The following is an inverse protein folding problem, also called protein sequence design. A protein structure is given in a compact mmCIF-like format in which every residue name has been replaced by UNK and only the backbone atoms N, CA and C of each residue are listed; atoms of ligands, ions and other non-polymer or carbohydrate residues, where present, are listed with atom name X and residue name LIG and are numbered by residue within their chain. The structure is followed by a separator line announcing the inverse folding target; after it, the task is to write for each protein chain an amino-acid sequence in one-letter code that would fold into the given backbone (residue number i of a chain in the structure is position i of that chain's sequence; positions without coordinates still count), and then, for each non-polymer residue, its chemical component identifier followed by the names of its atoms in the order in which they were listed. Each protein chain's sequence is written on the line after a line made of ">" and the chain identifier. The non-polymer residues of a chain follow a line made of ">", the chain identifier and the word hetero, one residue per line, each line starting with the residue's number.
data_IF_461882112842
#
_entry.id   IF_461882112842
#
_cell.length_a   1.000
_cell.length_b   1.000
_cell.length_c   1.000
_cell.angle_alpha   90.00
_cell.angle_beta   90.00
_cell.angle_gamma   90.00
#
_symmetry.space_group_name_H-M   'P 1'
#
loop_
_entity.id
_entity.type
_entity.pdbx_description
1 polymer ?
#
# COMPACT_ATOMS: atom_id res chain seq x y z
N UNK A 1 8.23 -2.52 19.44
CA UNK A 1 9.17 -3.09 20.47
C UNK A 1 10.03 -3.42 20.17
N UNK A 2 10.29 -3.93 18.49
CA UNK A 2 10.84 -5.06 18.14
C UNK A 2 12.92 -4.42 17.69
N UNK A 3 12.97 -3.16 17.46
CA UNK A 3 13.83 -1.97 17.55
C UNK A 3 14.22 -1.04 18.68
N UNK A 4 14.94 -1.89 19.65
CA UNK A 4 15.56 -1.53 20.90
C UNK A 4 16.56 -0.04 20.76
N UNK A 5 17.18 -0.30 19.23
CA UNK A 5 18.28 0.81 18.87
C UNK A 5 17.32 2.10 18.31
N UNK A 6 16.30 1.79 17.85
CA UNK A 6 15.27 3.39 17.27
C UNK A 6 15.69 3.50 15.67
N UNK A 7 16.49 2.83 15.24
CA UNK A 7 17.56 3.25 14.37
C UNK A 7 16.87 2.60 12.81
N UNK A 8 16.37 1.41 12.85
CA UNK A 8 15.79 0.80 12.44
C UNK A 8 15.11 1.97 10.76
N UNK A 9 13.68 2.46 11.43
CA UNK A 9 13.05 3.00 10.83
C UNK A 9 13.76 4.18 10.21
N UNK A 10 14.36 4.82 11.21
CA UNK A 10 15.48 6.05 10.91
C UNK A 10 16.38 5.85 9.37
N UNK A 11 17.05 4.67 9.48
CA UNK A 11 17.60 4.46 8.33
C UNK A 11 17.21 4.37 6.90
N UNK A 12 16.19 3.12 7.34
CA UNK A 12 15.22 2.72 5.61
C UNK A 12 14.88 3.94 5.33
N UNK A 13 13.94 4.77 6.25
CA UNK A 13 13.35 6.09 5.09
C UNK A 13 14.25 7.17 4.89
N UNK A 14 15.45 7.20 5.44
CA UNK A 14 16.51 7.97 4.90
C UNK A 14 17.08 7.63 3.93
N UNK A 15 17.46 5.94 3.67
CA UNK A 15 17.97 5.69 2.77
C UNK A 15 16.55 5.64 1.28
N UNK A 16 15.24 5.17 1.92
CA UNK A 16 14.35 5.60 0.88
C UNK A 16 14.34 6.95 0.08
N UNK A 17 14.49 7.96 0.96
CA UNK A 17 15.06 9.20 0.62
C UNK A 17 15.78 9.84 -0.46
N UNK A 18 16.97 9.19 -0.15
CA UNK A 18 18.45 9.57 -0.98
C UNK A 18 18.35 8.74 -1.98
N UNK A 19 17.74 7.57 -2.13
CA UNK A 19 17.72 6.69 -3.36
C UNK A 19 16.17 7.30 -4.42
N UNK A 20 15.74 8.35 -4.17
CA UNK A 20 14.34 9.08 -4.55
C UNK A 20 13.40 7.95 -4.65
N UNK A 21 13.11 7.43 -3.63
CA UNK A 21 11.87 6.75 -3.32
C UNK A 21 10.18 7.31 -3.48
N UNK A 22 9.28 7.21 -4.09
CA UNK A 22 8.23 7.38 -4.33
C UNK A 22 7.57 7.77 -2.54
N UNK A 23 7.32 8.92 -2.96
CA UNK A 23 6.05 8.99 -1.06
C UNK A 23 7.37 9.12 0.00
N UNK A 24 8.51 9.36 -0.54
CA UNK A 24 9.65 9.11 0.76
C UNK A 24 9.16 10.00 2.15
N UNK A 25 9.17 8.91 3.11
CA UNK A 25 8.68 9.79 4.45
C UNK A 25 9.57 10.80 4.88
N UNK A 26 8.94 11.64 5.58
CA UNK A 26 10.44 12.57 6.50
C UNK A 26 10.60 11.71 7.48
N UNK A 27 11.38 11.49 7.95
CA UNK A 27 11.96 11.24 9.75
C UNK A 27 12.71 12.05 10.43
N UNK A 28 12.53 12.35 11.47
CA UNK A 28 13.38 13.04 12.76
C UNK A 28 13.33 12.21 13.77
N UNK A 29 14.55 11.88 14.73
CA UNK A 29 14.66 11.77 16.02
C UNK A 29 14.10 12.92 16.67
N UNK A 30 13.74 13.07 17.87
CA UNK A 30 13.12 14.17 18.95
C UNK A 30 13.33 13.74 20.37
N UNK A 31 13.72 14.20 21.14
CA UNK A 31 13.68 14.06 22.90
C UNK A 31 12.03 14.33 22.91
N UNK A 32 11.13 13.70 23.54
CA UNK A 32 10.34 13.51 24.17
C UNK A 32 9.86 14.13 25.48
N UNK A 33 9.02 15.14 25.63
CA UNK A 33 8.76 15.77 27.13
C UNK A 33 7.24 15.68 27.10
N UNK A 34 6.45 15.15 28.37
CA UNK A 34 5.37 14.93 28.13
C UNK A 34 5.00 15.70 29.96
N UNK A 35 4.11 16.82 30.46
CA UNK A 35 4.38 17.60 31.22
C UNK A 35 5.11 17.57 32.19
N UNK A 36 6.49 18.02 31.41
CA UNK A 36 7.62 18.47 31.69
C UNK A 36 8.74 17.02 32.33
N UNK A 37 8.35 15.97 31.97
CA UNK A 37 8.43 14.87 32.37
C UNK A 37 9.32 14.40 31.11
N UNK A 38 10.75 13.25 30.95
CA UNK A 38 11.17 13.08 29.87
C UNK A 38 10.96 11.33 29.37
N UNK A 39 10.40 11.52 28.51
CA UNK A 39 9.82 10.31 28.12
C UNK A 39 10.93 9.24 27.09
N UNK A 40 11.78 9.71 26.57
CA UNK A 40 13.05 8.92 25.56
C UNK A 40 13.29 9.96 24.41
N UNK A 41 13.31 9.08 23.53
CA UNK A 41 13.86 9.09 22.14
C UNK A 41 12.53 8.49 21.65
N UNK A 42 11.60 10.07 20.08
CA UNK A 42 10.61 9.17 19.20
C UNK A 42 11.47 9.44 17.85
N UNK A 43 10.76 8.49 16.93
CA UNK A 43 10.80 9.62 15.86
C UNK A 43 9.69 9.99 15.14
N UNK A 44 10.03 10.85 15.05
CA UNK A 44 8.77 12.23 14.36
C UNK A 44 8.67 11.86 12.62
N UNK A 45 7.73 11.52 12.36
CA UNK A 45 7.50 11.08 10.55
C UNK A 45 6.15 10.82 9.77
N UNK A 46 5.91 10.91 9.10
CA UNK A 46 4.74 11.40 8.14
C UNK A 46 4.23 10.05 8.59
N UNK A 47 2.97 10.58 8.57
CA UNK A 47 1.86 9.52 8.60
C UNK A 47 1.20 9.13 6.64
N UNK A 48 1.26 7.68 6.85
CA UNK A 48 0.97 6.84 5.13
C UNK A 48 -0.60 7.36 5.04
N UNK A 49 -0.94 8.42 4.07
CA UNK A 49 -2.61 9.33 3.94
C UNK A 49 -1.85 10.53 2.70
N UNK A 50 -3.19 9.82 2.12
CA UNK A 50 -3.10 10.88 0.62
C UNK A 50 -2.80 12.79 0.92
N UNK A 51 -1.79 13.05 0.67
CA UNK A 51 -1.62 14.36 0.79
C UNK A 51 -0.16 15.11 -0.47
N UNK A 52 -0.23 15.75 -0.57
CA UNK A 52 0.30 16.64 -1.96
C UNK A 52 1.98 16.28 -1.33
N UNK A 53 2.09 16.43 -0.02
CA UNK A 53 3.62 16.32 0.56
C UNK A 53 3.84 14.92 1.28
N UNK A 54 2.96 14.07 0.82
CA UNK A 54 3.33 12.79 1.87
C UNK A 54 2.97 11.74 0.44
N UNK A 55 1.42 10.79 0.05
CA UNK A 55 1.30 9.94 -1.24
C UNK A 55 0.69 11.18 -1.67
N UNK A 56 1.40 11.56 -2.77
CA UNK A 56 0.46 12.61 -4.03
C UNK A 56 -0.29 11.80 -4.71
N UNK A 57 -1.35 11.56 -4.61
CA UNK A 57 -2.34 10.64 -5.57
C UNK A 57 -3.88 12.06 -4.98
N UNK A 58 -4.66 11.84 -6.17
CA UNK A 58 -6.08 12.41 -5.79
C UNK A 58 -7.07 12.30 -4.84
N UNK A 59 -7.11 12.65 -3.53
CA UNK A 59 -8.37 12.28 -2.81
C UNK A 59 -9.65 11.85 -3.09
N UNK A 60 -9.87 11.11 -3.23
CA UNK A 60 -11.47 10.49 -3.94
C UNK A 60 -12.57 11.37 -3.17
N UNK A 61 -13.83 12.33 -3.85
CA UNK A 61 -14.21 12.93 -4.10
C UNK A 61 -15.63 12.68 -3.57
N UNK A 62 -16.15 12.08 -2.43
CA UNK A 62 -17.21 11.87 -2.13
C UNK A 62 -18.49 13.17 -2.07
N UNK A 63 -18.52 14.14 -2.39
CA UNK A 63 -19.52 15.01 -2.01
C UNK A 63 -20.92 14.83 -3.00
N UNK A 64 -21.00 14.47 -3.78
CA UNK A 64 -21.93 13.69 -4.66
C UNK A 64 -22.84 12.81 -3.52
N UNK A 65 -22.54 12.38 -2.50
CA UNK A 65 -23.02 11.53 -1.16
C UNK A 65 -24.32 12.62 -0.71
N UNK A 66 -24.76 13.75 -1.06
CA UNK A 66 -25.36 14.49 -0.35
C UNK A 66 -26.70 14.19 0.83
N UNK A 67 -26.70 14.60 1.75
CA UNK A 67 -27.68 13.96 2.46
C UNK A 67 -27.50 12.64 3.42
N UNK A 68 -26.46 12.32 3.81
CA UNK A 68 -26.57 11.87 4.48
C UNK A 68 -25.18 11.84 5.69
N UNK A 69 -25.90 11.94 6.95
CA UNK A 69 -25.02 12.48 8.08
C UNK A 69 -23.58 11.58 8.00
N UNK A 70 -22.06 12.31 7.71
CA UNK A 70 -21.47 11.08 7.97
C UNK A 70 -21.13 10.66 9.37
N UNK A 71 -21.83 11.04 10.36
CA UNK A 71 -21.43 10.61 11.77
C UNK A 71 -22.23 9.04 11.70
N UNK A 72 -23.42 9.23 10.55
CA UNK A 72 -24.71 7.97 10.85
C UNK A 72 -23.86 6.54 9.84
N UNK A 73 -23.02 7.10 8.92
CA UNK A 73 -22.19 6.35 8.39
C UNK A 73 -21.12 5.88 8.98
N UNK A 74 -20.09 6.40 9.53
CA UNK A 74 -18.97 5.89 10.05
C UNK A 74 -19.54 4.93 11.54
N UNK A 75 -20.81 5.06 12.24
CA UNK A 75 -20.71 3.73 13.33
C UNK A 75 -20.75 2.49 12.35
N UNK A 76 -21.78 2.57 11.18
CA UNK A 76 -22.13 1.14 10.18
C UNK A 76 -21.40 0.41 9.66
N UNK A 77 -20.16 1.99 8.69
CA UNK A 77 -18.70 1.02 7.82
C UNK A 77 -18.06 0.62 8.48
N UNK A 78 -17.81 1.31 9.80
CA UNK A 78 -16.66 0.10 10.31
C UNK A 78 -16.56 -1.30 10.67
N UNK A 79 -17.91 -1.90 10.48
CA UNK A 79 -18.16 -3.57 10.41
C UNK A 79 -18.31 -3.70 9.12
N UNK A 80 -17.72 -2.76 7.70
CA UNK A 80 -18.16 -3.25 6.41
C UNK A 80 -17.16 -3.21 5.93
N UNK A 81 -16.92 -4.77 5.54
CA UNK A 81 -15.67 -5.72 4.24
C UNK A 81 -16.43 -5.37 3.48
N UNK A 82 -15.60 -4.93 2.03
CA UNK A 82 -16.07 -5.59 1.28
C UNK A 82 -14.63 -5.82 0.42
N UNK A 83 -14.61 -7.03 -0.41
CA UNK A 83 -14.24 -7.86 -0.59
C UNK A 83 -14.16 -7.92 -2.04
N UNK A 84 -12.90 -8.16 -3.05
CA UNK A 84 -13.09 -8.90 -4.27
C UNK A 84 -12.62 -10.30 -4.32
N UNK A 85 -13.10 -11.24 -4.75
CA UNK A 85 -12.10 -12.24 -5.06
C UNK A 85 -11.93 -12.64 -6.81
N UNK A 86 -10.54 -12.32 -7.21
CA UNK A 86 -10.22 -12.26 -8.65
C UNK A 86 -10.51 -13.69 -9.17
N UNK A 87 -10.12 -14.68 -8.20
CA UNK A 87 -10.24 -16.52 -8.73
C UNK A 87 -11.46 -16.95 -8.84
N UNK A 88 -12.47 -16.41 -8.41
CA UNK A 88 -13.79 -16.65 -8.75
C UNK A 88 -14.75 -15.64 -9.84
N UNK A 89 -14.73 -15.79 -10.71
CA UNK A 89 -14.88 -15.53 -12.38
C UNK A 89 -15.18 -13.47 -11.75
N UNK A 90 -14.29 -13.08 -12.16
CA UNK A 90 -14.40 -11.17 -12.25
C UNK A 90 -15.84 -10.52 -12.29
N UNK A 91 -16.79 -11.55 -11.59
CA UNK A 91 -18.36 -11.00 -11.57
C UNK A 91 -18.35 -10.67 -10.39
N UNK A 92 -17.97 -11.76 -9.45
CA UNK A 92 -18.16 -12.06 -7.83
C UNK A 92 -17.50 -10.86 -7.05
N UNK A 93 -18.25 -9.82 -6.75
CA UNK A 93 -18.47 -8.92 -5.74
C UNK A 93 -19.27 -9.94 -4.52
N UNK A 94 -19.13 -10.05 -3.27
CA UNK A 94 -19.82 -10.13 -2.33
C UNK A 94 -19.07 -9.32 -1.45
N UNK A 95 -20.56 -8.04 -1.33
CA UNK A 95 -20.71 -7.75 -0.20
C UNK A 95 -21.33 -8.13 0.54
N UNK A 96 -20.08 -8.84 0.86
CA UNK A 96 -21.08 -10.41 2.14
C UNK A 96 -21.51 -9.29 3.61
N UNK A 97 -21.23 -8.27 3.21
CA UNK A 97 -21.69 -7.55 5.00
C UNK A 97 -22.39 -6.37 4.47
N UNK A 98 -23.26 -6.12 3.61
CA UNK A 98 -24.58 -5.55 3.10
C UNK A 98 -25.52 -5.78 4.11
N UNK A 99 -25.92 -7.15 3.95
CA UNK A 99 -26.35 -7.66 5.47
C UNK A 99 -26.31 -7.59 6.26
N UNK A 100 -24.82 -7.61 6.70
CA UNK A 100 -25.01 -7.32 8.18
C UNK A 100 -24.95 -5.94 8.72
N UNK A 101 -24.89 -5.57 7.84
CA UNK A 101 -25.05 -3.81 7.62
C UNK A 101 -26.73 -3.30 8.05
N UNK A 102 -27.37 -4.11 7.58
CA UNK A 102 -29.21 -3.66 7.23
C UNK A 102 -29.38 -4.53 8.68
N UNK A 103 -29.10 -5.49 9.00
CA UNK A 103 -28.88 -6.23 10.23
C UNK A 103 -28.84 -5.59 11.37
N UNK A 104 -27.62 -5.14 11.58
CA UNK A 104 -26.90 -4.14 12.58
C UNK A 104 -27.57 -2.77 12.93
N UNK A 105 -28.35 -2.51 11.85
CA UNK A 105 -29.48 -1.09 11.84
C UNK A 105 -30.73 -1.58 12.16
N UNK A 106 -31.11 -3.14 12.18
CA UNK A 106 -32.27 -2.97 12.16
C UNK A 106 -33.43 -2.88 13.28
N UNK A 107 -32.64 -2.38 14.35
CA UNK A 107 -33.74 -1.62 15.64
C UNK A 107 -33.66 -0.50 15.40
N UNK A 108 -32.88 0.07 14.36
CA UNK A 108 -33.57 1.71 14.19
C UNK A 108 -33.49 2.35 12.93
N UNK A 109 -34.90 2.77 12.12
CA UNK A 109 -35.27 2.84 10.48
C UNK A 109 -34.56 4.16 10.65
N UNK A 110 -34.25 5.26 11.39
CA UNK A 110 -33.36 6.26 10.82
C UNK A 110 -31.79 6.13 10.28
N UNK A 111 -30.76 5.48 10.99
CA UNK A 111 -29.94 4.93 10.84
C UNK A 111 -30.11 3.90 9.67
N UNK A 112 -30.64 3.10 9.54
CA UNK A 112 -31.30 1.85 8.61
C UNK A 112 -31.81 3.07 7.37
N UNK A 113 -32.21 3.51 7.31
CA UNK A 113 -32.63 4.82 6.00
C UNK A 113 -31.45 5.54 5.73
N UNK A 114 -30.36 6.06 6.88
CA UNK A 114 -29.02 7.02 6.28
C UNK A 114 -28.11 5.72 5.70
N UNK A 115 -28.20 4.86 5.79
CA UNK A 115 -27.38 3.33 5.32
C UNK A 115 -27.87 2.80 4.00
N UNK A 116 -29.12 2.71 3.84
CA UNK A 116 -29.60 2.14 2.43
C UNK A 116 -29.56 3.63 1.48
N UNK A 117 -29.56 5.33 2.14
CA UNK A 117 -29.24 6.04 1.13
C UNK A 117 -27.91 6.21 0.82
N UNK A 118 -26.78 5.73 1.60
CA UNK A 118 -25.66 5.87 1.34
C UNK A 118 -25.37 4.64 0.73
N UNK A 119 -25.62 3.85 0.49
CA UNK A 119 -25.19 2.29 0.03
C UNK A 119 -25.89 2.61 -1.71
N UNK A 120 -27.13 3.64 -1.76
CA UNK A 120 -27.30 3.91 -2.91
C UNK A 120 -27.16 4.69 -3.86
N UNK A 121 -26.34 5.87 -3.36
CA UNK A 121 -25.55 7.33 -3.33
C UNK A 121 -24.20 6.46 -4.15
N UNK A 122 -23.90 5.47 -3.28
CA UNK A 122 -22.64 4.98 -3.45
C UNK A 122 -22.88 4.25 -5.15
N UNK A 123 -23.76 3.64 -4.95
CA UNK A 123 -23.78 2.98 -6.09
C UNK A 123 -24.43 3.70 -7.40
N UNK A 124 -24.94 4.80 -7.07
CA UNK A 124 -24.95 6.35 -8.03
C UNK A 124 -23.81 6.87 -8.94
N UNK A 125 -22.85 6.72 -7.59
CA UNK A 125 -21.79 7.45 -7.58
C UNK A 125 -20.78 6.44 -8.62
N UNK A 126 -21.11 5.53 -8.91
CA UNK A 126 -20.50 3.81 -9.84
C UNK A 126 -20.19 4.88 -10.76
N UNK A 127 -20.76 5.46 -11.46
CA UNK A 127 -20.68 6.20 -12.91
C UNK A 127 -19.55 7.77 -12.81
N UNK A 128 -19.26 7.40 -11.95
CA UNK A 128 -18.09 8.80 -11.83
C UNK A 128 -16.80 8.73 -10.29
N UNK A 129 -16.88 7.88 -10.87
CA UNK A 129 -15.24 7.14 -10.17
C UNK A 129 -14.07 8.13 -10.15
N UNK A 130 -13.49 8.63 -8.61
CA UNK A 130 -12.87 9.62 -9.28
C UNK A 130 -11.37 9.47 -7.62
N UNK A 131 -10.43 9.92 -7.60
CA UNK A 131 -9.48 9.70 -6.67
C UNK A 131 -8.53 8.58 -7.11
N UNK A 132 -7.74 8.54 -6.33
CA UNK A 132 -6.04 7.70 -6.43
C UNK A 132 -6.47 6.84 -4.92
N UNK A 133 -5.92 5.55 -4.87
CA UNK A 133 -5.80 4.54 -4.00
C UNK A 133 -4.27 4.31 -3.30
N UNK A 134 -4.13 4.41 -1.88
CA UNK A 134 -2.98 3.83 -1.07
C UNK A 134 -3.37 2.27 -0.88
N UNK A 135 -2.99 1.66 -1.47
CA UNK A 135 -3.16 0.24 -1.26
C UNK A 135 -1.54 -0.44 -0.66
N UNK A 136 -2.38 -1.60 -0.17
CA UNK A 136 -1.13 -2.20 0.87
C UNK A 136 -1.28 -4.03 0.51
N UNK A 137 -0.11 -4.44 0.13
CA UNK A 137 -0.09 -5.59 -0.36
C UNK A 137 -0.17 -6.20 1.40
N UNK A 138 -0.69 -7.58 1.27
CA UNK A 138 -1.19 -7.98 2.49
C UNK A 138 -1.31 -9.35 2.65
N UNK A 139 -1.40 -10.13 3.78
CA UNK A 139 -1.39 -11.40 3.47
C UNK A 139 -3.03 -12.35 4.85
N UNK A 140 -3.37 -10.88 5.93
CA UNK A 140 -4.16 -11.61 6.49
C UNK A 140 -5.27 -10.50 7.33
N UNK A 141 -4.82 -9.47 6.68
CA UNK A 141 -5.88 -8.15 7.05
C UNK A 141 -7.40 -8.36 6.35
N UNK A 142 -8.01 -9.44 6.57
CA UNK A 142 -9.47 -9.57 6.34
C UNK A 142 -10.54 -8.33 7.36
N UNK A 143 -10.13 -7.65 8.42
CA UNK A 143 -10.58 -6.93 9.05
C UNK A 143 -10.96 -5.32 8.41
N UNK A 144 -10.15 -4.96 7.36
CA UNK A 144 -9.84 -4.03 6.49
C UNK A 144 -11.18 -3.55 5.55
N UNK A 145 -11.75 -2.61 5.69
CA UNK A 145 -12.88 -2.32 5.06
C UNK A 145 -12.76 -2.50 3.37
N UNK A 146 -12.06 -2.51 3.26
CA UNK A 146 -11.49 -3.13 1.50
C UNK A 146 -10.80 -3.52 1.34
N UNK A 147 -10.56 -4.96 0.65
CA UNK A 147 -9.36 -5.97 -0.05
C UNK A 147 -9.83 -6.79 -0.98
N UNK A 148 -8.89 -7.25 -1.96
CA UNK A 148 -9.32 -7.95 -2.50
C UNK A 148 -8.02 -9.12 -3.11
N UNK A 149 -8.00 -10.21 -3.30
CA UNK A 149 -7.18 -11.51 -3.55
C UNK A 149 -7.10 -11.64 -5.30
N UNK A 150 -5.91 -10.98 -5.83
CA UNK A 150 -5.09 -11.76 -7.33
C UNK A 150 -5.50 -13.05 -7.58
N UNK A 151 -5.76 -13.37 -8.83
CA UNK A 151 -5.55 -15.15 -9.43
C UNK A 151 -4.29 -15.93 -8.81
N UNK A 152 -3.25 -15.58 -8.63
CA UNK A 152 -2.12 -15.82 -7.83
C UNK A 152 -2.21 -15.49 -6.11
N UNK A 153 -3.26 -15.24 -5.88
CA UNK A 153 -2.74 -15.60 -4.32
C UNK A 153 -2.64 -14.30 -3.35
N UNK A 154 -2.45 -12.92 -4.35
CA UNK A 154 -1.34 -11.60 -4.22
C UNK A 154 -2.77 -10.87 -3.49
N UNK A 155 -2.88 -10.95 -1.99
CA UNK A 155 -4.28 -9.90 -1.41
C UNK A 155 -3.77 -8.62 -0.82
N UNK A 156 -4.16 -7.86 -1.74
CA UNK A 156 -4.29 -6.05 -1.58
C UNK A 156 -5.13 -5.51 -0.50
N UNK A 157 -5.03 -4.72 0.15
CA UNK A 157 -5.71 -4.05 1.03
C UNK A 157 -6.24 -2.44 0.86
N UNK A 158 -7.14 -1.99 1.12
CA UNK A 158 -7.05 -0.19 1.10
C UNK A 158 -6.72 0.22 2.16
N UNK A 159 -5.91 1.31 2.21
CA UNK A 159 -5.72 1.92 3.45
C UNK A 159 -6.24 3.40 2.67
N UNK A 160 -6.17 4.11 1.94
CA UNK A 160 -6.81 5.08 1.18
C UNK A 160 -7.62 4.96 0.11
N UNK A 161 -8.57 5.15 -0.20
CA UNK A 161 -9.66 5.50 0.95
C UNK A 161 -10.20 4.58 2.14
N UNK A 162 -9.83 4.91 3.33
CA UNK A 162 -10.31 3.65 4.10
C UNK A 162 -11.43 2.67 4.23
N UNK A 163 -12.38 3.53 3.45
CA UNK A 163 -13.77 2.91 3.44
C UNK A 163 -14.07 2.69 1.88
N UNK A 164 -13.52 2.16 0.57
CA UNK A 164 -13.42 1.93 -0.61
C UNK A 164 -15.11 1.83 -0.93
N UNK A 165 -16.01 2.29 -1.37
CA UNK A 165 -16.72 2.07 -2.27
C UNK A 165 -16.46 0.62 -2.96
N UNK A 166 -17.94 -0.22 -2.97
CA UNK A 166 -17.62 -1.61 -3.97
C UNK A 166 -17.23 -1.06 -5.57
N UNK A 167 -17.61 -0.31 -6.53
CA UNK A 167 -17.12 0.05 -7.74
C UNK A 167 -15.39 0.48 -7.59
N UNK A 168 -14.91 1.41 -6.19
CA UNK A 168 -13.59 1.57 -6.39
C UNK A 168 -12.88 0.18 -5.90
N UNK A 169 -13.09 -0.77 -5.66
CA UNK A 169 -12.35 -2.35 -5.01
C UNK A 169 -12.79 -2.89 -6.22
N UNK A 170 -13.69 -2.86 -6.86
CA UNK A 170 -13.91 -3.80 -8.25
C UNK A 170 -13.04 -3.31 -8.85
N UNK A 171 -13.05 -1.90 -9.26
CA UNK A 171 -12.47 -1.24 -10.12
C UNK A 171 -10.55 -1.73 -10.19
N UNK A 172 -9.98 -1.29 -8.79
CA UNK A 172 -9.07 -1.61 -8.65
C UNK A 172 -8.53 -3.38 -8.69
N UNK A 173 -9.35 -4.26 -8.29
CA UNK A 173 -9.00 -5.32 -8.08
C UNK A 173 -8.80 -5.79 -9.84
N UNK A 174 -9.51 -5.31 -10.64
CA UNK A 174 -9.80 -5.65 -12.56
C UNK A 174 -8.48 -4.59 -12.79
N UNK A 175 -7.94 -3.63 -12.26
CA UNK A 175 -6.65 -3.26 -12.66
C UNK A 175 -5.48 -3.80 -12.70
N UNK A 176 -5.49 -4.54 -11.25
CA UNK A 176 -4.42 -5.13 -10.74
C UNK A 176 -4.41 -6.38 -11.31
N UNK A 177 -5.30 -7.02 -11.70
CA UNK A 177 -5.31 -8.55 -12.38
C UNK A 177 -5.06 -8.28 -13.72
N UNK A 178 -5.00 -7.43 -14.41
CA UNK A 178 -4.47 -6.54 -15.79
C UNK A 178 -3.40 -6.53 -15.94
N UNK A 179 -2.62 -6.16 -14.71
CA UNK A 179 -1.26 -6.70 -14.30
C UNK A 179 -0.45 -7.62 -14.26
N UNK A 180 -1.01 -8.29 -13.43
CA UNK A 180 -0.88 -9.90 -12.87
C UNK A 180 -0.82 -10.35 -14.58
N UNK A 181 -1.69 -10.98 -15.42
CA UNK A 181 -2.16 -11.56 -16.03
C UNK A 181 -0.58 -10.77 -17.12
N UNK A 182 -0.58 -9.92 -17.04
CA UNK A 182 0.50 -9.36 -17.91
C UNK A 182 1.54 -9.87 -17.48
N UNK A 183 1.87 -9.78 -16.20
CA UNK A 183 3.41 -9.93 -15.71
C UNK A 183 3.56 -12.02 -16.05
N UNK A 184 2.48 -12.36 -15.44
CA UNK A 184 2.59 -14.02 -15.75
C UNK A 184 2.50 -14.54 -17.22
N UNK A 185 2.41 -13.76 -18.32
CA UNK A 185 2.54 -14.24 -19.93
C UNK A 185 3.58 -14.36 -20.03
N UNK A 186 3.76 -15.43 -21.31
CA UNK A 186 5.14 -15.79 -21.23
C UNK A 186 5.76 -14.18 -22.05
N UNK A 187 5.06 -13.62 -22.70
CA UNK A 187 5.43 -12.24 -23.48
C UNK A 187 5.47 -10.96 -22.40
N UNK A 188 4.75 -11.14 -21.58
CA UNK A 188 4.97 -9.72 -20.73
C UNK A 188 3.61 -8.81 -21.48
N UNK A 189 2.99 -9.78 -22.22
CA UNK A 189 1.64 -8.80 -22.66
C UNK A 189 0.20 -9.64 -22.12
N UNK A 190 -0.96 -8.72 -21.36
CA UNK A 190 -2.13 -9.38 -21.37
C UNK A 190 -2.78 -9.65 -22.54
N UNK A 191 -3.92 -10.17 -22.80
CA UNK A 191 -5.12 -10.32 -23.64
C UNK A 191 -5.75 -8.63 -24.37
N UNK A 192 -5.34 -7.78 -23.50
CA UNK A 192 -5.51 -6.82 -24.03
C UNK A 192 -4.66 -6.04 -24.55
N UNK A 193 -3.14 -6.09 -24.91
CA UNK A 193 -2.08 -6.21 -25.92
C UNK A 193 -1.53 -5.29 -24.77
N UNK A 194 -1.61 -4.80 -23.50
CA UNK A 194 -0.67 -4.24 -22.75
C UNK A 194 0.26 -4.97 -21.86
N UNK A 195 1.43 -4.09 -22.10
CA UNK A 195 2.62 -4.77 -20.83
C UNK A 195 2.46 -4.32 -19.39
N UNK A 196 3.19 -5.35 -18.75
CA UNK A 196 2.96 -5.44 -16.99
C UNK A 196 3.52 -3.81 -17.12
N UNK A 197 4.43 -3.29 -17.68
CA UNK A 197 5.24 -2.38 -16.86
C UNK A 197 4.27 -0.95 -17.67
N UNK A 198 2.91 -0.94 -18.69
CA UNK A 198 1.76 -0.19 -18.19
C UNK A 198 1.50 -0.01 -17.41
N UNK A 199 1.50 -0.82 -16.35
CA UNK A 199 0.57 -0.92 -15.26
C UNK A 199 1.39 -0.69 -13.96
N UNK A 200 2.85 -1.45 -13.86
CA UNK A 200 3.72 -1.04 -12.99
C UNK A 200 4.76 -0.11 -13.37
N UNK A 201 5.16 0.60 -12.38
CA UNK A 201 6.23 1.25 -12.01
C UNK A 201 7.56 0.75 -11.95
N UNK A 202 8.18 0.60 -12.77
CA UNK A 202 9.62 -0.78 -12.46
C UNK A 202 10.61 -0.28 -11.39
N UNK A 203 10.93 1.24 -11.67
CA UNK A 203 11.68 1.59 -10.91
C UNK A 203 11.32 1.82 -9.96
N UNK A 204 10.12 2.39 -8.98
CA UNK A 204 9.97 2.26 -7.74
C UNK A 204 9.64 1.45 -6.99
N UNK A 205 8.97 -0.07 -7.76
CA UNK A 205 9.26 -1.56 -6.98
C UNK A 205 10.50 -1.77 -7.19
N UNK A 206 11.39 -1.76 -7.59
CA UNK A 206 12.81 -2.04 -7.40
C UNK A 206 13.54 -1.14 -6.21
N UNK A 207 13.36 0.23 -5.85
CA UNK A 207 13.84 0.74 -4.53
C UNK A 207 13.34 0.22 -3.73
N UNK A 208 11.68 -0.02 -3.63
CA UNK A 208 11.10 -1.10 -1.99
C UNK A 208 12.03 -2.44 -2.17
N UNK A 209 11.94 -2.64 -3.41
CA UNK A 209 11.95 -4.03 -2.96
C UNK A 209 14.00 -4.40 -2.90
N UNK A 210 14.82 -3.62 -3.16
CA UNK A 210 16.16 -3.53 -3.19
C UNK A 210 16.20 -2.90 -1.57
N UNK A 211 15.56 -1.67 -1.47
CA UNK A 211 15.77 -1.69 0.22
C UNK A 211 15.39 -2.31 1.12
N UNK A 212 14.33 -3.24 0.78
CA UNK A 212 13.83 -4.63 1.61
C UNK A 212 15.05 -5.70 1.32
N UNK A 213 15.44 -5.76 0.95
CA UNK A 213 16.66 -6.96 0.56
C UNK A 213 17.79 -6.44 1.38
N UNK A 214 18.60 -4.90 1.23
CA UNK A 214 19.44 -4.39 2.13
C UNK A 214 19.03 -4.72 3.81
N UNK A 215 17.93 -3.87 3.93
CA UNK A 215 17.31 -3.83 5.47
C UNK A 215 17.45 -5.44 5.99
N UNK A 216 16.81 -6.40 5.31
CA UNK A 216 16.12 -7.71 5.86
C UNK A 216 14.63 -7.63 6.46
N UNK A 217 14.12 -6.89 6.03
CA UNK A 217 12.58 -6.35 6.12
C UNK A 217 12.24 -7.66 6.04
N UNK A 218 11.32 -8.48 6.86
CA UNK A 218 10.49 -9.53 6.80
C UNK A 218 8.95 -10.05 6.45
N UNK A 219 8.55 -8.63 6.37
CA UNK A 219 7.25 -7.90 6.26
C UNK A 219 7.29 -7.94 4.36
N UNK A 220 7.90 -7.20 3.69
CA UNK A 220 8.44 -7.14 2.22
C UNK A 220 7.51 -8.43 1.56
N UNK A 221 5.89 -7.38 0.85
CA UNK A 221 5.00 -8.58 0.12
C UNK A 221 4.24 -9.42 1.03
N UNK A 222 4.08 -8.73 2.43
CA UNK A 222 3.50 -9.84 3.43
C UNK A 222 2.60 -8.52 4.16
N UNK A 223 2.89 -7.79 4.48
CA UNK A 223 2.51 -6.64 5.40
C UNK A 223 2.99 -5.30 5.25
N UNK A 224 2.59 -4.24 5.82
CA UNK A 224 3.18 -2.70 5.32
C UNK A 224 4.17 -2.37 4.43
N UNK A 225 3.58 -3.14 3.00
CA UNK A 225 4.05 -2.89 2.13
C UNK A 225 2.91 -2.10 0.95
N UNK A 226 3.58 -0.86 0.63
CA UNK A 226 2.49 -0.15 0.05
C UNK A 226 2.79 0.38 -1.49
N UNK A 227 1.56 0.22 -2.21
CA UNK A 227 1.49 0.93 -3.97
C UNK A 227 0.56 2.05 -3.50
N UNK A 228 0.85 2.97 -4.74
CA UNK A 228 0.20 4.01 -5.09
C UNK A 228 -0.41 3.95 -6.52
N UNK A 229 -1.51 4.38 -6.69
CA UNK A 229 -2.34 4.53 -8.12
C UNK A 229 -2.27 5.57 -7.88
N UNK A 230 -2.54 7.14 -9.00
CA UNK A 230 -2.99 7.94 -9.64
C UNK A 230 -3.79 7.41 -10.94
N UNK A 231 -5.38 7.31 -10.94
CA UNK A 231 -5.81 6.43 -12.37
C UNK A 231 -6.23 7.00 -13.03
N UNK A 232 -6.47 6.76 -14.15
CA UNK A 232 -7.72 7.72 -15.33
C UNK A 232 -8.90 6.72 -15.88
N UNK A 233 -10.00 7.15 -15.17
CA UNK A 233 -10.87 6.69 -15.78
C UNK A 233 -11.39 6.50 -17.18
N UNK A 234 -12.47 5.61 -17.49
CA UNK A 234 -13.22 5.99 -18.42
C UNK A 234 -14.77 6.47 -18.21
N UNK A 235 -15.21 6.65 -19.23
CA UNK A 235 -16.74 7.06 -18.88
C UNK A 235 -17.83 5.69 -18.15
N UNK A 236 -17.44 4.80 -17.82
CA UNK A 236 -17.97 3.66 -17.07
C UNK A 236 -16.98 3.18 -15.72
N UNK A 237 -16.45 4.38 -15.07
CA UNK A 237 -15.40 3.87 -14.03
C UNK A 237 -14.52 3.08 -13.98
N UNK A 238 -14.22 2.85 -15.37
CA UNK A 238 -13.33 1.50 -15.34
C UNK A 238 -11.84 2.41 -15.77
N UNK A 239 -10.45 1.73 -14.62
CA UNK A 239 -9.55 2.02 -14.97
C UNK A 239 -8.76 1.94 -16.21
N UNK A 240 -8.52 3.26 -17.11
CA UNK A 240 -7.99 2.99 -18.10
C UNK A 240 -6.23 3.13 -18.51
N UNK A 241 -5.83 4.16 -17.35
CA UNK A 241 -4.33 4.46 -17.19
C UNK A 241 -4.24 4.65 -15.50
N UNK A 242 -2.76 4.74 -15.73
CA UNK A 242 -2.25 5.18 -14.36
C UNK A 242 -0.79 3.92 -14.33
N UNK A 243 -0.15 3.95 -13.51
CA UNK A 243 1.10 2.98 -13.01
C UNK A 243 0.58 3.18 -10.87
N UNK A 244 0.79 1.34 -11.21
CA UNK A 244 1.19 1.18 -9.38
C UNK A 244 2.67 1.70 -9.12
N UNK A 245 2.90 2.41 -8.40
CA UNK A 245 3.79 2.82 -8.18
C UNK A 245 4.42 2.57 -6.33
N UNK A 246 5.67 1.57 -6.11
CA UNK A 246 5.72 1.03 -4.79
C UNK A 246 6.43 2.34 -3.68
N UNK A 247 6.10 2.52 -2.74
CA UNK A 247 6.14 2.93 -1.83
C UNK A 247 4.71 3.64 -1.43
N UNK A 248 4.81 4.29 -0.18
CA UNK A 248 6.35 4.74 0.64
C UNK A 248 6.76 3.49 1.41
N UNK A 249 8.00 3.56 1.68
CA UNK A 249 8.89 2.71 2.32
C UNK A 249 7.87 3.17 4.01
N UNK A 250 7.63 2.00 5.04
CA UNK A 250 7.14 2.02 6.20
C UNK A 250 7.37 0.37 6.87
N UNK A 251 7.67 0.98 8.36
CA UNK A 251 7.26 -0.49 9.21
C UNK A 251 8.36 -1.01 9.17
N UNK A 252 9.91 -0.45 9.09
CA UNK A 252 10.96 -0.95 9.40
C UNK A 252 11.81 -1.47 10.48
N UNK A 253 11.12 -1.32 11.39
CA UNK A 253 11.24 -2.04 12.76
C UNK A 253 11.58 -2.98 13.13
N UNK A 254 11.05 -4.21 12.65
CA UNK A 254 11.30 -5.86 12.39
C UNK A 254 12.59 -6.03 11.83
N UNK A 255 13.25 -4.96 10.62
CA UNK A 255 14.10 -5.11 10.04
C UNK A 255 15.28 -5.87 10.79
N UNK A 256 15.81 -6.58 10.16
CA UNK A 256 16.99 -7.59 10.57
C UNK A 256 18.29 -7.04 9.76
N UNK A 257 18.68 -5.84 9.49
CA UNK A 257 20.36 -5.81 9.25
C UNK A 257 21.39 -6.91 9.68
N UNK A 258 21.32 -7.91 10.39
CA UNK A 258 22.08 -9.35 10.61
C UNK A 258 22.39 -9.82 9.31
N UNK A 259 23.78 -10.25 9.17
CA UNK A 259 23.85 -11.22 8.20
C UNK A 259 23.76 -12.97 8.10
N UNK A 260 23.05 -12.99 9.92
CA UNK A 260 22.56 -14.16 9.60
C UNK A 260 21.45 -14.88 9.22
N UNK A 261 20.47 -14.05 8.59
CA UNK A 261 19.26 -13.87 8.24
C UNK A 261 18.79 -12.75 7.19
N UNK A 262 19.69 -12.97 5.88
CA UNK A 262 19.49 -12.41 4.82
C UNK A 262 18.07 -13.13 3.75
N UNK A 263 17.59 -12.51 4.34
CA UNK A 263 15.95 -12.35 3.75
C UNK A 263 16.35 -11.71 2.52
N UNK A 264 17.26 -11.70 1.68
CA UNK A 264 17.88 -11.65 0.46
C UNK A 264 16.75 -11.99 -1.21
N UNK A 265 16.32 -13.45 -0.70
CA UNK A 265 15.62 -13.98 -1.36
C UNK A 265 13.71 -14.18 -1.33
N UNK A 266 13.45 -12.67 -1.23
CA UNK A 266 12.23 -12.66 -1.10
C UNK A 266 11.60 -13.49 -2.55
N UNK A 267 12.43 -13.88 -4.03
CA UNK A 267 12.00 -14.73 -4.69
C UNK A 267 10.99 -15.76 -4.28
N UNK A 268 10.99 -16.66 -2.91
CA UNK A 268 10.75 -17.88 -2.77
C UNK A 268 9.21 -17.41 -2.72
N UNK A 269 8.84 -18.40 -3.50
CA UNK A 269 7.09 -18.24 -3.75
C UNK A 269 6.36 -19.41 -2.31
N UNK A 270 7.36 -19.38 -1.45
CA UNK A 270 6.89 -20.06 0.31
C UNK A 270 6.12 -19.73 0.98
N UNK A 271 5.81 -18.61 0.45
CA UNK A 271 5.39 -18.24 1.99
C UNK A 271 3.73 -17.02 0.99
N UNK A 272 2.50 -17.50 1.39
CA UNK A 272 1.29 -16.65 0.80
C UNK A 272 0.81 -16.22 -0.15
N UNK A 273 1.83 -16.40 -1.46
CA UNK A 273 1.57 -16.10 -2.96
C UNK A 273 2.03 -14.52 -2.92
N UNK A 274 2.19 -14.20 -1.87
CA UNK A 274 2.45 -12.57 -2.41
C UNK A 274 3.42 -12.24 -2.77
N UNK A 275 4.75 -12.98 -2.64
CA UNK A 275 6.28 -12.89 -3.16
C UNK A 275 6.68 -13.32 -4.40
N UNK A 276 4.90 -13.80 -5.53
CA UNK A 276 4.72 -14.45 -6.40
C UNK A 276 5.13 -13.17 -7.45
N UNK A 277 4.99 -12.08 -7.05
CA UNK A 277 4.76 -10.92 -8.30
C UNK A 277 6.47 -10.76 -8.15
N UNK A 278 7.69 -10.93 -7.16
CA UNK A 278 8.60 -10.48 -7.14
C UNK A 278 9.43 -11.80 -8.16
N UNK A 279 9.36 -12.95 -8.38
CA UNK A 279 9.69 -14.47 -8.55
C UNK A 279 9.14 -13.95 -9.95
N UNK A 280 8.29 -13.73 -10.63
CA UNK A 280 8.00 -13.13 -11.81
C UNK A 280 8.68 -12.13 -12.63
N UNK A 281 8.66 -11.23 -11.49
CA UNK A 281 9.48 -9.49 -12.51
C UNK A 281 10.97 -10.04 -12.14
N UNK A 282 11.44 -10.50 -11.24
CA UNK A 282 13.08 -11.32 -11.46
C UNK A 282 13.54 -11.84 -12.92
N UNK A 283 12.65 -12.30 -13.72
CA UNK A 283 12.65 -13.49 -15.01
C UNK A 283 12.87 -12.14 -16.18
N UNK A 284 12.14 -10.84 -16.20
CA UNK A 284 12.30 -9.54 -16.62
C UNK A 284 13.18 -8.66 -16.84
N UNK A 285 14.47 -8.77 -17.84
CA UNK A 285 15.33 -8.27 -18.16
C UNK A 285 15.14 -5.95 -17.37
N UNK A 286 14.06 -5.53 -18.01
CA UNK A 286 13.84 -4.36 -17.35
C UNK A 286 13.66 -3.90 -15.85
N UNK A 287 13.41 -4.89 -14.89
CA UNK A 287 13.52 -5.16 -13.51
C UNK A 287 14.76 -5.29 -13.15
N UNK A 288 15.40 -6.46 -13.66
CA UNK A 288 16.60 -6.42 -13.10
C UNK A 288 17.62 -5.38 -13.72
N UNK A 289 17.60 -4.86 -14.49
CA UNK A 289 18.51 -3.86 -15.43
C UNK A 289 18.13 -2.73 -13.98
N UNK A 290 16.79 -2.80 -13.58
CA UNK A 290 16.85 -1.36 -12.75
C UNK A 290 17.29 -1.94 -11.31
N UNK A 291 17.20 -2.70 -11.01
CA UNK A 291 18.25 -3.46 -9.51
C UNK A 291 19.57 -2.98 -9.98
N UNK A 292 20.13 -3.31 -11.03
CA UNK A 292 21.25 -3.33 -10.87
C UNK A 292 22.04 -1.68 -11.24
N UNK A 293 21.05 -1.01 -11.97
CA UNK A 293 21.01 0.96 -12.05
C UNK A 293 21.44 1.01 -10.74
N UNK A 294 20.59 1.00 -9.90
CA UNK A 294 19.94 1.51 -8.94
C UNK A 294 21.00 0.89 -7.67
N UNK A 295 21.49 -0.46 -7.70
CA UNK A 295 22.58 -1.05 -6.46
C UNK A 295 24.13 -0.63 -6.81
N UNK A 296 24.03 -0.20 -8.03
CA UNK A 296 25.56 0.27 -8.54
C UNK A 296 25.51 2.00 -8.31
N UNK A 297 24.16 2.68 -8.20
CA UNK A 297 23.97 4.11 -8.44
C UNK A 297 23.84 4.79 -7.29
N UNK A 298 22.51 5.34 -7.29
CA UNK A 298 21.96 6.02 -5.99
C UNK A 298 22.06 4.96 -4.86
N UNK A 299 21.86 4.15 -4.86
CA UNK A 299 21.88 2.97 -3.09
C UNK A 299 23.00 2.92 -2.80
N UNK A 300 24.44 2.65 -3.74
CA UNK A 300 25.60 2.14 -3.45
C UNK A 300 26.23 3.61 -2.77
N UNK A 301 25.70 4.72 -3.20
CA UNK A 301 25.98 6.45 -2.42
C UNK A 301 24.94 6.58 -0.94
N UNK A 302 23.77 5.91 -1.26
CA UNK A 302 22.86 6.20 -0.01
C UNK A 302 23.60 5.15 1.19
N UNK A 303 24.07 4.02 0.85
CA UNK A 303 24.42 2.90 1.60
C UNK A 303 26.19 3.66 2.29
N UNK A 304 26.56 4.22 1.43
CA UNK A 304 28.03 4.63 1.52
C UNK A 304 27.98 5.91 2.91
N UNK A 305 26.82 7.08 2.40
CA UNK A 305 26.54 8.31 3.41
C UNK A 305 25.66 7.63 4.91
N UNK A 306 25.10 6.50 4.93
CA UNK A 306 24.54 6.07 6.07
C UNK A 306 25.46 5.57 7.31
N UNK A 307 26.48 5.15 6.97
CA UNK A 307 27.67 4.96 7.92
C UNK A 307 27.31 6.31 8.76
N UNK A 308 27.62 7.43 8.40
CA UNK A 308 27.92 8.62 8.94
C UNK A 308 26.54 9.04 9.82
N UNK A 309 25.82 9.12 8.96
CA UNK A 309 24.71 9.43 9.54
C UNK A 309 24.32 8.61 10.90
N UNK A 310 24.16 7.37 10.91
CA UNK A 310 24.24 6.31 11.61
C UNK A 310 24.98 6.77 13.03
N UNK A 311 25.73 7.28 12.62
CA UNK A 311 27.31 7.85 13.53
C UNK A 311 26.72 8.94 14.53
N UNK A 312 26.31 10.01 14.10
CA UNK A 312 25.56 10.98 14.06
C UNK A 312 24.24 10.65 15.01
N UNK A 313 23.45 9.95 14.22
CA UNK A 313 22.18 9.49 15.35
C UNK A 313 22.21 8.91 16.52
N UNK A 314 23.52 8.12 16.82
CA UNK A 314 24.11 7.20 18.04
C UNK A 314 24.47 8.50 18.80
N UNK A 315 25.49 9.33 17.97
CA UNK A 315 26.16 10.54 18.97
C UNK A 315 24.70 11.43 19.46
N UNK A 316 23.78 12.02 19.00
CA UNK A 316 22.58 12.40 19.33
C UNK A 316 22.01 11.97 20.70
N UNK A 317 21.83 10.76 20.61
CA UNK A 317 21.14 9.67 21.41
C UNK A 317 21.53 9.50 22.42
N UNK A 318 22.76 9.56 22.51
CA UNK A 318 23.97 9.68 23.69
C UNK A 318 23.79 10.65 24.52
N UNK A 319 23.48 11.41 24.03
CA UNK A 319 23.83 12.93 24.55
C UNK A 319 22.74 13.13 24.93
N UNK A 320 21.28 13.01 25.14
CA UNK A 320 20.16 13.17 25.77
C UNK A 320 20.04 12.20 26.67
#
# INVERSE_FOLDING_TARGET
>A
YYDFSGVNNYMAYTMYQEIGGNSAMHVEPVDLYVDGEYRGIYLVTDKVEIDTNRVDVTAPDYSTAEGTPESQVRVIVDNYDTHFDTNADVKYWQGAKNGAIVTAAADDEALKAGVLAYAYAAEQAQDKLNGGYVLEVSHQYTDEAGWFITKHGVMISFKEPERPTQAQVQAAAIYVQQFEDALYSATGYNSLGKHYSDYLDIESLAKTYLLSCFTGQNDFLDCSDYLNLEPTYDENGKITGGKLMGGPAWDYDVSNYATDRLYADKSSTNVNGNQAWISQLLKHGDFTDALYKLKTGAFANAVASMKDKVATYGKNVAAS
#
